data_IF_732296672224
#
_entry.id   IF_732296672224
#
_cell.length_a   1.000
_cell.length_b   1.000
_cell.length_c   1.000
_cell.angle_alpha   90.00
_cell.angle_beta   90.00
_cell.angle_gamma   90.00
#
_symmetry.space_group_name_H-M   'P 1'
#
loop_
_entity.id
_entity.type
_entity.pdbx_description
1 polymer ?
#
# COMPACT_ATOMS: atom_id res chain seq x y z
N UNK A 1 19.07 -11.66 8.64
CA UNK A 1 17.76 -11.69 8.09
C UNK A 1 17.17 -12.38 7.03
N UNK A 2 17.10 -13.43 6.75
CA UNK A 2 17.01 -14.18 5.52
C UNK A 2 15.42 -13.38 4.97
N UNK A 3 14.94 -13.26 3.57
CA UNK A 3 14.30 -12.35 2.98
C UNK A 3 12.68 -13.22 3.49
N UNK A 4 12.97 -14.70 3.46
CA UNK A 4 11.62 -15.47 4.11
C UNK A 4 11.64 -15.44 5.21
N UNK A 5 12.20 -14.84 6.19
CA UNK A 5 12.04 -14.63 7.92
C UNK A 5 10.46 -13.80 7.79
N UNK A 6 9.51 -14.09 8.44
CA UNK A 6 8.01 -13.57 8.83
C UNK A 6 7.95 -12.03 9.10
N UNK A 7 9.27 -11.93 10.01
CA UNK A 7 9.49 -10.16 10.27
C UNK A 7 9.74 -9.28 8.78
N UNK A 8 10.41 -10.08 7.58
CA UNK A 8 10.86 -9.16 6.86
C UNK A 8 9.55 -8.78 5.69
N UNK A 9 8.81 -10.13 5.96
CA UNK A 9 7.42 -9.86 5.45
C UNK A 9 6.57 -9.19 5.80
N UNK A 10 6.56 -9.46 6.84
CA UNK A 10 5.58 -8.40 7.63
C UNK A 10 6.12 -6.56 7.22
N UNK A 11 6.99 -6.12 7.43
CA UNK A 11 8.02 -5.45 6.84
C UNK A 11 7.73 -4.61 5.34
N UNK A 12 7.59 -5.34 4.68
CA UNK A 12 7.75 -5.28 3.20
C UNK A 12 5.96 -5.46 2.46
N UNK A 13 5.12 -6.26 3.24
CA UNK A 13 3.85 -6.31 2.82
C UNK A 13 3.05 -6.03 3.67
N UNK A 14 3.06 -6.10 4.91
CA UNK A 14 2.00 -5.77 5.47
C UNK A 14 2.12 -4.23 5.90
N UNK A 15 3.36 -3.81 6.19
CA UNK A 15 3.18 -2.08 6.69
C UNK A 15 2.85 -1.37 5.16
N UNK A 16 3.53 -1.56 3.81
CA UNK A 16 3.02 -1.06 3.09
C UNK A 16 1.38 -0.91 2.54
N UNK A 17 0.95 -1.80 2.37
CA UNK A 17 -0.23 -2.13 2.59
C UNK A 17 -1.67 -1.40 3.25
N UNK A 18 -0.98 -1.46 4.65
CA UNK A 18 -1.67 -0.63 5.67
C UNK A 18 -1.64 0.92 5.24
N UNK A 19 -0.42 1.35 5.07
CA UNK A 19 -0.33 2.77 4.61
C UNK A 19 -0.74 2.98 3.52
N UNK A 20 -1.01 1.96 2.59
CA UNK A 20 -1.89 2.40 0.77
C UNK A 20 -2.97 2.66 1.38
N UNK A 21 -3.46 1.34 2.09
CA UNK A 21 -5.21 1.60 2.75
C UNK A 21 -5.27 2.56 3.36
N UNK A 22 -5.02 3.13 4.22
CA UNK A 22 -4.96 4.32 5.09
C UNK A 22 -4.49 5.56 3.99
N UNK A 23 -4.38 6.18 2.42
CA UNK A 23 -4.17 6.70 1.56
C UNK A 23 -5.44 6.86 1.10
N UNK A 24 -5.81 5.44 0.77
CA UNK A 24 -6.94 5.54 -0.25
C UNK A 24 -8.33 5.99 0.67
N UNK A 25 -8.43 5.23 1.93
CA UNK A 25 -9.11 5.71 3.03
C UNK A 25 -9.52 7.97 3.32
N UNK A 26 -8.11 8.44 3.35
CA UNK A 26 -8.20 9.44 3.51
C UNK A 26 -8.15 10.00 2.37
N UNK A 27 -7.52 9.63 1.14
CA UNK A 27 -8.49 10.02 -0.09
C UNK A 27 -10.02 10.71 -0.89
N UNK A 28 -10.60 9.16 -0.24
CA UNK A 28 -12.18 9.13 -0.13
C UNK A 28 -13.07 10.13 1.07
N UNK A 29 -12.37 10.16 1.86
CA UNK A 29 -12.54 11.73 2.79
C UNK A 29 -12.17 12.66 2.31
N UNK A 30 -11.47 13.31 1.67
CA UNK A 30 -10.82 14.55 1.51
C UNK A 30 -11.83 14.59 -0.06
N UNK A 31 -12.06 13.80 -0.97
CA UNK A 31 -13.13 13.93 -2.01
C UNK A 31 -14.57 13.77 -1.41
N UNK A 32 -15.34 13.58 -0.11
CA UNK A 32 -16.06 13.62 0.17
C UNK A 32 -16.19 15.31 0.79
N UNK A 33 -15.46 15.92 1.04
CA UNK A 33 -15.23 17.58 1.77
C UNK A 33 -14.37 18.44 0.74
N UNK A 34 -14.57 17.87 -0.95
CA UNK A 34 -14.79 18.45 -1.91
C UNK A 34 -13.45 19.34 -1.95
N UNK A 35 -12.14 18.57 -1.06
CA UNK A 35 -11.00 18.99 -1.30
C UNK A 35 -10.33 18.16 -3.04
N UNK A 36 -9.83 19.35 -3.53
CA UNK A 36 -8.95 19.10 -5.21
C UNK A 36 -8.00 17.88 -5.13
N UNK A 37 -7.57 17.78 -3.82
CA UNK A 37 -6.16 17.12 -3.57
C UNK A 37 -6.37 15.38 -3.36
N UNK A 38 -7.55 15.15 -2.75
CA UNK A 38 -8.19 14.01 -2.28
C UNK A 38 -7.78 12.73 -3.72
N UNK A 39 -8.02 12.93 -4.64
CA UNK A 39 -7.34 12.24 -5.93
C UNK A 39 -6.19 11.40 -5.37
N UNK A 40 -5.29 12.63 -5.21
CA UNK A 40 -3.94 12.52 -4.65
C UNK A 40 -3.42 10.85 -4.36
N UNK A 41 -3.95 11.17 -3.24
CA UNK A 41 -4.00 10.04 -1.77
C UNK A 41 -4.48 9.14 -2.28
N UNK A 42 -5.20 8.86 -2.82
CA UNK A 42 -6.01 7.71 -3.89
C UNK A 42 -4.93 7.34 -4.85
N UNK A 43 -4.71 7.68 -6.04
CA UNK A 43 -3.82 7.34 -6.61
C UNK A 43 -2.38 6.80 -6.08
N UNK A 44 -1.81 7.33 -5.14
CA UNK A 44 -0.62 7.18 -4.15
C UNK A 44 -1.32 6.04 -3.40
N UNK A 45 -1.85 5.50 -2.73
CA UNK A 45 -2.43 4.72 -1.79
C UNK A 45 -2.64 3.27 -2.85
N UNK A 46 -2.82 3.19 -3.95
CA UNK A 46 -3.29 1.96 -4.78
C UNK A 46 -1.77 2.27 -5.46
N UNK A 47 -1.00 2.78 -5.76
CA UNK A 47 0.28 2.33 -6.16
C UNK A 47 1.30 1.95 -4.87
N UNK A 48 0.86 2.08 -3.79
CA UNK A 48 1.29 1.11 -2.48
C UNK A 48 0.70 -0.29 -2.60
N UNK A 49 -0.56 -0.71 -3.08
CA UNK A 49 -1.32 -1.87 -3.11
C UNK A 49 -0.73 -2.38 -4.28
N UNK A 50 -0.59 -1.90 -5.21
CA UNK A 50 0.48 -2.41 -6.22
C UNK A 50 1.58 -3.01 -6.30
N UNK A 51 2.29 -2.10 -5.76
CA UNK A 51 3.66 -2.65 -5.65
C UNK A 51 3.87 -3.56 -4.63
N UNK A 52 2.97 -3.72 -3.54
CA UNK A 52 3.07 -4.71 -2.29
C UNK A 52 2.42 -5.94 -3.27
N UNK A 53 1.45 -5.98 -4.11
CA UNK A 53 0.79 -7.03 -4.83
C UNK A 53 2.15 -7.85 -5.42
N UNK A 54 2.89 -6.88 -6.38
CA UNK A 54 4.68 -7.16 -7.55
C UNK A 54 5.24 -7.81 -6.44
N UNK A 55 5.42 -7.45 -5.34
CA UNK A 55 6.46 -8.01 -4.15
C UNK A 55 6.12 -9.58 -4.05
N UNK A 56 4.78 -9.39 -3.38
CA UNK A 56 4.39 -10.66 -3.27
C UNK A 56 4.51 -11.93 -4.14
N UNK A 57 4.18 -11.48 -5.22
CA UNK A 57 4.37 -13.04 -6.64
C UNK A 57 5.61 -12.76 -6.46
N UNK A 58 6.73 -11.96 -6.54
CA UNK A 58 8.22 -12.15 -6.70
C UNK A 58 8.70 -13.10 -5.63
N UNK A 59 8.31 -12.77 -4.11
CA UNK A 59 8.70 -13.80 -3.19
C UNK A 59 7.92 -15.02 -3.37
N UNK A 60 6.60 -15.04 -4.01
CA UNK A 60 6.42 -16.46 -3.94
C UNK A 60 6.48 -16.96 -5.12
N UNK A 61 7.25 -16.50 -6.06
CA UNK A 61 8.04 -17.53 -7.16
C UNK A 61 9.70 -17.61 -7.23
N UNK A 62 9.97 -16.94 -6.36
CA UNK A 62 11.41 -17.43 -5.57
C UNK A 62 11.49 -18.34 -4.36
#
# INVERSE_FOLDING_TARGET
>A
MSPTEPQFLYMMLILPSLFGLTLIGEGIVKIYREEVQGWISIVFGGFFILLTIIVYFYFTQI
#
